data_IF_033717361189
#
_entry.id   IF_033717361189
#
_cell.length_a   1.000
_cell.length_b   1.000
_cell.length_c   1.000
_cell.angle_alpha   90.00
_cell.angle_beta   90.00
_cell.angle_gamma   90.00
#
_symmetry.space_group_name_H-M   'P 1'
#
loop_
_entity.id
_entity.type
_entity.pdbx_description
1 polymer ?
#
# COMPACT_ATOMS: atom_id res chain seq x y z
N UNK A 1 -18.04 -11.29 -44.80
CA UNK A 1 -16.52 -10.04 -45.46
C UNK A 1 -16.04 -9.85 -43.76
N UNK A 2 -14.88 -10.89 -43.75
CA UNK A 2 -14.26 -10.25 -42.22
C UNK A 2 -13.68 -9.22 -42.11
N UNK A 3 -13.92 -8.45 -40.71
CA UNK A 3 -13.80 -6.67 -40.78
C UNK A 3 -11.99 -6.49 -40.34
N UNK A 4 -11.78 -5.64 -40.90
CA UNK A 4 -9.78 -5.24 -41.26
C UNK A 4 -8.89 -5.59 -39.67
N UNK A 5 -10.31 -5.59 -38.43
CA UNK A 5 -9.90 -5.52 -37.03
C UNK A 5 -8.55 -6.98 -36.64
N UNK A 6 -9.68 -7.76 -37.76
CA UNK A 6 -9.21 -9.79 -37.51
C UNK A 6 -7.54 -9.61 -37.93
N UNK A 7 -7.15 -9.05 -38.86
CA UNK A 7 -6.25 -9.43 -40.00
C UNK A 7 -4.85 -8.73 -39.77
N UNK A 8 -4.76 -7.97 -38.49
CA UNK A 8 -4.13 -7.56 -37.34
C UNK A 8 -2.88 -8.22 -36.89
N UNK A 9 -4.17 -8.55 -35.76
CA UNK A 9 -3.28 -9.16 -34.72
C UNK A 9 -2.28 -10.43 -35.07
N UNK A 10 -2.76 -11.45 -36.30
CA UNK A 10 -2.34 -12.35 -36.54
C UNK A 10 -0.43 -12.48 -36.84
N UNK A 11 -0.55 -11.23 -37.28
CA UNK A 11 1.35 -10.93 -37.89
C UNK A 11 2.15 -10.54 -36.85
N UNK A 12 1.20 -9.84 -35.57
CA UNK A 12 2.07 -8.99 -34.58
C UNK A 12 3.09 -9.87 -33.95
N UNK A 13 3.53 -11.03 -33.91
CA UNK A 13 4.47 -11.89 -33.55
C UNK A 13 5.74 -12.06 -34.54
N UNK A 14 5.47 -11.88 -35.45
CA UNK A 14 6.44 -11.74 -36.31
C UNK A 14 6.87 -10.59 -36.75
N UNK A 15 6.26 -9.25 -36.53
CA UNK A 15 6.76 -7.77 -36.89
C UNK A 15 7.79 -7.62 -35.40
N UNK A 16 7.44 -8.70 -34.65
CA UNK A 16 8.21 -8.26 -33.15
C UNK A 16 9.83 -8.93 -33.29
N UNK A 17 9.11 -10.14 -33.79
CA UNK A 17 10.57 -11.02 -33.92
C UNK A 17 11.80 -10.23 -35.00
N UNK A 18 11.16 -10.10 -36.41
CA UNK A 18 12.03 -9.57 -37.36
C UNK A 18 12.36 -7.98 -37.27
N UNK A 19 11.77 -7.28 -35.69
CA UNK A 19 12.50 -5.78 -35.34
C UNK A 19 13.78 -6.30 -34.11
N UNK A 20 13.16 -7.38 -33.54
CA UNK A 20 14.66 -8.08 -32.57
C UNK A 20 15.90 -8.50 -33.50
N UNK A 21 15.53 -9.08 -34.47
CA UNK A 21 16.64 -9.87 -35.34
C UNK A 21 17.13 -8.99 -35.51
N UNK A 22 17.00 -7.36 -36.63
CA UNK A 22 17.43 -6.52 -37.06
C UNK A 22 18.17 -5.70 -35.96
N UNK A 23 17.70 -5.67 -34.55
CA UNK A 23 18.33 -5.13 -33.19
C UNK A 23 19.68 -6.01 -33.01
N UNK A 24 19.00 -7.26 -33.10
CA UNK A 24 20.61 -8.04 -32.78
C UNK A 24 21.52 -8.54 -33.84
N UNK A 25 21.18 -8.06 -35.14
CA UNK A 25 22.39 -7.70 -36.30
C UNK A 25 23.37 -7.23 -36.15
N UNK A 26 22.90 -6.10 -35.37
CA UNK A 26 24.05 -4.90 -35.00
C UNK A 26 24.63 -4.95 -33.51
N UNK A 27 23.68 -5.83 -32.92
CA UNK A 27 23.92 -5.45 -31.67
C UNK A 27 23.99 -6.48 -30.70
N UNK A 28 25.49 -7.92 -31.10
CA UNK A 28 24.71 -9.13 -30.45
C UNK A 28 26.02 -9.00 -29.72
N UNK A 29 25.59 -8.64 -27.90
CA UNK A 29 26.59 -9.07 -27.05
C UNK A 29 25.85 -9.57 -25.73
N UNK A 30 26.28 -10.08 -24.36
CA UNK A 30 25.99 -10.49 -23.36
C UNK A 30 25.17 -9.13 -22.42
N UNK A 31 25.38 -8.16 -22.96
CA UNK A 31 25.07 -6.95 -22.35
C UNK A 31 23.39 -6.60 -23.01
N UNK A 32 23.35 -7.00 -24.21
CA UNK A 32 21.78 -6.82 -24.87
C UNK A 32 21.28 -8.15 -24.18
N UNK A 33 21.41 -9.30 -24.69
CA UNK A 33 21.15 -10.36 -23.76
C UNK A 33 20.66 -10.70 -22.68
N UNK A 34 21.16 -9.94 -21.56
CA UNK A 34 20.91 -9.90 -19.83
C UNK A 34 20.01 -8.37 -19.55
N UNK A 35 19.96 -7.58 -20.69
CA UNK A 35 19.58 -6.47 -19.89
C UNK A 35 18.64 -5.51 -20.45
N UNK A 36 18.71 -5.93 -22.18
CA UNK A 36 17.41 -5.54 -23.29
C UNK A 36 16.17 -6.21 -23.08
N UNK A 37 15.20 -5.51 -23.20
CA UNK A 37 13.97 -6.12 -23.95
C UNK A 37 13.48 -5.24 -25.00
N UNK A 38 12.19 -6.11 -25.63
CA UNK A 38 11.55 -4.95 -27.06
C UNK A 38 10.14 -4.57 -26.39
N UNK A 39 9.97 -2.91 -26.21
CA UNK A 39 8.92 -2.27 -25.82
C UNK A 39 7.82 -2.48 -27.08
N UNK A 40 6.62 -2.45 -27.02
CA UNK A 40 5.23 -2.67 -28.05
C UNK A 40 4.60 -1.46 -28.03
N UNK A 41 4.76 -0.59 -28.64
CA UNK A 41 3.85 1.02 -28.76
C UNK A 41 2.85 0.78 -29.56
N UNK A 42 1.70 1.27 -29.19
CA UNK A 42 0.63 1.52 -29.99
C UNK A 42 0.47 2.77 -30.19
N UNK A 43 0.55 3.77 -31.00
CA UNK A 43 0.48 5.04 -31.48
C UNK A 43 -0.92 5.53 -32.33
N UNK A 44 -2.14 5.89 -31.76
CA UNK A 44 -3.28 6.21 -32.94
C UNK A 44 -3.64 7.97 -33.07
N UNK A 45 -3.25 8.07 -34.40
CA UNK A 45 -3.50 9.44 -35.27
C UNK A 45 -4.91 9.60 -34.47
N UNK A 46 -5.12 10.72 -33.70
CA UNK A 46 -6.49 11.44 -33.76
C UNK A 46 -7.23 12.04 -35.04
N UNK A 47 -6.64 12.49 -35.68
CA UNK A 47 -6.64 13.53 -36.76
C UNK A 47 -7.19 12.57 -37.72
N UNK A 48 -6.31 11.55 -38.42
CA UNK A 48 -6.42 10.66 -39.40
C UNK A 48 -6.42 9.09 -38.80
N UNK A 49 -6.79 8.97 -38.27
CA UNK A 49 -6.73 7.73 -37.64
C UNK A 49 -6.45 6.52 -37.88
N UNK A 50 -4.92 6.66 -38.22
CA UNK A 50 -4.08 5.60 -38.45
C UNK A 50 -3.24 5.04 -37.34
N UNK A 51 -3.12 3.56 -37.06
CA UNK A 51 -2.69 3.46 -36.02
C UNK A 51 -1.20 3.09 -36.40
N UNK A 52 0.23 3.82 -35.92
CA UNK A 52 1.66 3.25 -35.93
C UNK A 52 1.88 2.02 -34.84
N UNK A 53 2.45 0.79 -34.97
CA UNK A 53 3.03 -0.13 -34.30
C UNK A 53 4.37 0.12 -34.03
N UNK A 54 5.03 0.47 -33.12
CA UNK A 54 6.45 0.56 -32.92
C UNK A 54 6.65 -1.09 -31.98
N UNK A 55 8.45 -1.38 -32.34
CA UNK A 55 9.01 -2.54 -31.58
C UNK A 55 10.29 -1.58 -31.45
N UNK A 56 11.10 -1.12 -30.45
CA UNK A 56 11.58 -0.21 -29.80
C UNK A 56 12.84 -1.28 -28.64
N UNK A 57 13.67 -1.63 -28.85
CA UNK A 57 14.54 -1.89 -28.01
C UNK A 57 14.87 -1.19 -26.57
N UNK A 58 14.39 -1.95 -25.36
CA UNK A 58 14.74 -1.01 -24.02
C UNK A 58 15.59 -1.58 -22.94
N UNK A 59 16.76 -0.63 -22.58
CA UNK A 59 17.58 -1.15 -21.23
C UNK A 59 16.85 -0.70 -19.38
N UNK A 60 16.43 0.17 -20.09
CA UNK A 60 15.48 0.89 -18.28
C UNK A 60 14.26 1.47 -18.86
N UNK A 61 13.46 1.17 -17.48
CA UNK A 61 11.70 1.46 -17.83
C UNK A 61 11.91 1.92 -16.25
N UNK A 62 11.10 3.31 -16.36
CA UNK A 62 10.90 3.58 -14.70
C UNK A 62 9.79 2.77 -14.35
N UNK A 63 9.35 2.19 -13.52
CA UNK A 63 8.48 1.94 -12.76
C UNK A 63 7.69 2.68 -11.66
N UNK A 64 7.17 2.88 -11.39
CA UNK A 64 6.13 3.25 -9.91
C UNK A 64 6.97 2.89 -8.90
N UNK A 65 7.80 3.12 -7.63
CA UNK A 65 7.76 2.49 -6.54
C UNK A 65 6.45 2.67 -5.84
N UNK A 66 6.47 1.40 -5.45
CA UNK A 66 5.51 1.06 -4.76
C UNK A 66 5.46 1.86 -3.11
N UNK A 67 4.76 2.70 -3.02
CA UNK A 67 4.64 3.81 -1.67
C UNK A 67 4.68 2.34 -0.71
N UNK A 68 5.55 2.41 0.54
CA UNK A 68 6.02 1.26 1.33
C UNK A 68 4.42 2.19 2.60
N UNK A 69 3.70 1.72 2.62
CA UNK A 69 2.70 2.17 3.63
C UNK A 69 3.44 2.65 4.86
N UNK A 70 4.09 3.75 5.04
CA UNK A 70 4.85 3.79 6.11
C UNK A 70 3.93 3.49 7.27
N UNK A 71 4.58 2.33 8.04
CA UNK A 71 3.51 1.93 9.28
C UNK A 71 4.09 2.36 10.55
N UNK A 72 3.83 2.96 11.57
CA UNK A 72 4.07 3.08 13.15
C UNK A 72 3.48 2.39 13.54
N UNK A 73 4.55 2.10 14.47
CA UNK A 73 4.42 0.71 15.64
C UNK A 73 4.32 1.04 17.12
N UNK A 74 2.87 1.71 17.36
CA UNK A 74 2.96 1.66 18.65
C UNK A 74 3.08 0.80 20.07
N UNK A 75 3.59 1.12 21.06
CA UNK A 75 3.17 0.66 22.44
C UNK A 75 2.21 1.49 23.09
N UNK A 76 0.87 0.90 23.58
CA UNK A 76 0.01 1.64 23.90
C UNK A 76 0.24 0.65 25.57
N UNK A 77 -0.11 1.46 26.76
CA UNK A 77 -0.55 1.18 28.01
C UNK A 77 -2.00 1.16 27.92
N UNK A 78 -2.65 0.05 27.85
CA UNK A 78 -4.38 -0.04 28.26
C UNK A 78 -4.64 -0.04 29.55
N UNK A 79 -5.26 0.87 30.70
CA UNK A 79 -5.64 0.92 31.54
C UNK A 79 -6.67 0.57 31.85
N UNK A 80 -7.50 -0.36 31.81
CA UNK A 80 -8.51 -0.89 32.44
C UNK A 80 -9.16 -0.02 33.80
N UNK A 81 -10.27 1.16 33.66
CA UNK A 81 -10.78 1.62 35.20
C UNK A 81 -11.85 1.19 35.82
N UNK A 82 -12.74 0.16 34.57
CA UNK A 82 -13.87 -0.15 35.03
C UNK A 82 -13.71 -1.64 36.19
N UNK A 83 -12.49 -2.68 35.69
CA UNK A 83 -12.21 -4.21 36.35
C UNK A 83 -12.79 -4.68 36.29
N UNK A 84 -13.77 -4.98 35.25
CA UNK A 84 -14.87 -5.91 34.82
C UNK A 84 -14.61 -6.47 33.63
N UNK A 85 -13.70 -6.06 32.35
CA UNK A 85 -13.59 -6.48 31.40
C UNK A 85 -12.62 -7.46 31.20
N UNK A 86 -12.05 -8.23 31.62
CA UNK A 86 -11.61 -9.11 32.14
C UNK A 86 -11.19 -10.40 33.47
N UNK A 87 -12.63 -10.97 33.66
CA UNK A 87 -12.41 -11.76 34.83
C UNK A 87 -11.80 -12.75 34.21
N UNK A 88 -11.18 -13.07 33.58
CA UNK A 88 -10.25 -14.65 33.11
C UNK A 88 -8.85 -14.17 33.31
N UNK A 89 -8.57 -13.00 33.45
CA UNK A 89 -7.08 -12.82 33.64
C UNK A 89 -6.67 -12.73 35.09
N UNK A 90 -8.03 -12.31 35.80
CA UNK A 90 -7.47 -11.85 37.30
C UNK A 90 -8.67 -12.15 38.24
N UNK A 91 -9.05 -14.17 38.54
CA UNK A 91 -9.75 -13.78 39.63
C UNK A 91 -9.43 -13.58 40.84
N UNK A 92 -9.85 -12.63 41.28
CA UNK A 92 -9.99 -12.19 42.52
C UNK A 92 -9.14 -11.18 42.67
N UNK A 93 -8.38 -10.49 42.05
CA UNK A 93 -7.78 -9.29 41.65
C UNK A 93 -8.24 -7.84 41.39
N UNK A 94 -9.32 -7.22 41.89
CA UNK A 94 -9.91 -5.74 41.69
C UNK A 94 -8.80 -4.71 41.63
N UNK A 95 -8.29 -4.39 40.33
CA UNK A 95 -7.99 -2.99 40.05
C UNK A 95 -7.16 -2.93 38.48
N UNK A 96 -7.01 -2.28 38.31
CA UNK A 96 -6.67 -1.47 37.26
C UNK A 96 -5.63 -2.50 36.18
N UNK A 97 -6.04 -3.29 35.55
CA UNK A 97 -4.44 -3.85 34.30
C UNK A 97 -3.83 -2.52 33.69
N UNK A 98 -2.55 -2.67 33.22
CA UNK A 98 -2.02 -2.03 32.36
C UNK A 98 -1.64 -3.08 31.26
N UNK A 99 -2.10 -3.10 30.28
CA UNK A 99 -1.43 -3.91 29.46
C UNK A 99 -0.65 -3.18 28.46
N UNK A 100 -0.05 -3.70 28.08
CA UNK A 100 1.24 -3.17 26.91
C UNK A 100 0.58 -3.79 25.77
N UNK A 101 -0.24 -3.13 24.73
CA UNK A 101 -0.66 -3.24 23.46
C UNK A 101 0.18 -2.52 22.28
N UNK A 102 0.37 -4.01 21.29
CA UNK A 102 1.32 -2.98 19.94
C UNK A 102 0.22 -3.52 18.93
N UNK A 103 0.12 -1.85 18.46
CA UNK A 103 -0.40 -1.78 17.07
C UNK A 103 0.21 -1.18 16.02
N UNK A 104 -0.30 -1.43 14.85
CA UNK A 104 0.75 -0.92 13.87
C UNK A 104 -0.72 -0.11 13.23
N UNK A 105 0.01 1.49 12.76
CA UNK A 105 -1.04 2.30 11.75
C UNK A 105 -0.66 3.01 10.86
N UNK A 106 -0.93 3.73 10.28
CA UNK A 106 -0.42 4.66 9.15
C UNK A 106 0.48 5.76 9.54
N UNK A 107 1.61 6.46 9.08
CA UNK A 107 2.29 7.18 9.91
C UNK A 107 1.80 8.36 9.98
N UNK A 108 0.84 8.68 8.90
CA UNK A 108 -0.30 9.72 8.84
C UNK A 108 -1.03 9.50 9.39
N UNK A 109 -2.01 8.60 10.49
CA UNK A 109 -3.32 8.48 10.80
C UNK A 109 -3.17 9.06 12.08
N UNK A 110 -4.26 9.75 12.38
CA UNK A 110 -5.11 10.26 13.08
C UNK A 110 -5.17 9.33 14.63
N UNK A 111 -5.71 9.84 15.77
CA UNK A 111 -5.42 9.58 17.22
C UNK A 111 -6.65 8.77 17.37
N UNK A 112 -7.98 8.95 16.28
CA UNK A 112 -9.18 8.02 16.01
C UNK A 112 -8.55 6.88 15.14
N UNK A 113 -7.55 6.95 14.56
CA UNK A 113 -7.42 5.74 14.11
C UNK A 113 -6.35 4.65 14.72
N UNK A 114 -5.58 5.24 15.53
CA UNK A 114 -4.76 4.61 16.35
C UNK A 114 -5.69 3.79 17.69
N UNK A 115 -7.04 4.59 18.08
CA UNK A 115 -7.82 3.75 19.16
C UNK A 115 -8.75 2.87 17.97
N UNK A 116 -9.25 3.18 17.22
CA UNK A 116 -9.85 1.68 16.71
C UNK A 116 -8.79 0.39 16.50
N UNK A 117 -7.66 0.77 15.66
CA UNK A 117 -6.76 -0.06 16.30
C UNK A 117 -6.49 -0.46 17.44
N UNK A 118 -6.57 -0.42 18.39
CA UNK A 118 -6.28 -0.87 20.08
C UNK A 118 -7.75 -1.33 20.24
N UNK A 119 -8.89 -0.63 19.94
CA UNK A 119 -10.01 -1.37 20.36
C UNK A 119 -10.48 -2.62 19.25
N UNK A 120 -9.86 -2.86 18.05
CA UNK A 120 -9.91 -4.07 17.23
C UNK A 120 -8.86 -4.83 18.24
N UNK A 121 -8.12 -4.80 18.52
CA UNK A 121 -6.78 -6.03 19.16
C UNK A 121 -7.50 -6.34 20.67
N UNK A 122 -8.20 -5.61 21.45
CA UNK A 122 -9.11 -6.03 23.16
C UNK A 122 -9.83 -5.94 22.72
N UNK A 123 -10.84 -6.02 21.16
CA UNK A 123 -12.73 -6.29 21.58
C UNK A 123 -13.19 -5.51 22.13
N UNK A 124 -12.82 -4.14 22.31
CA UNK A 124 -13.50 -3.22 22.71
C UNK A 124 -14.16 -1.74 22.20
N UNK A 125 -15.09 -0.60 23.05
CA UNK A 125 -15.80 -0.25 21.78
C UNK A 125 -14.48 0.89 21.48
N UNK A 126 -14.53 1.70 20.27
CA UNK A 126 -13.77 2.56 20.05
C UNK A 126 -14.10 4.05 20.75
N UNK A 127 -15.66 3.71 21.49
CA UNK A 127 -16.03 4.85 22.09
C UNK A 127 -15.74 5.29 23.48
N UNK A 128 -15.32 4.23 23.73
CA UNK A 128 -15.31 4.27 25.23
C UNK A 128 -13.69 4.42 25.79
N UNK A 129 -12.59 4.61 24.87
CA UNK A 129 -11.80 4.69 24.91
C UNK A 129 -11.23 6.20 24.60
N UNK A 130 -10.21 6.52 25.81
CA UNK A 130 -9.60 7.89 25.73
C UNK A 130 -8.39 7.52 25.47
N UNK A 131 -7.59 8.48 25.06
CA UNK A 131 -6.00 8.25 24.42
C UNK A 131 -5.74 9.75 25.26
N UNK A 132 -4.51 8.85 25.92
CA UNK A 132 -3.67 10.69 27.02
C UNK A 132 -1.99 9.97 26.60
N UNK A 133 -1.73 11.06 26.80
CA UNK A 133 0.09 11.36 26.48
C UNK A 133 0.25 11.55 27.72
N UNK A 134 1.52 10.20 27.76
CA UNK A 134 2.21 9.95 28.82
C UNK A 134 3.42 10.67 28.69
N UNK A 135 3.74 11.84 30.05
CA UNK A 135 5.44 11.85 30.02
C UNK A 135 6.21 12.53 31.31
N UNK A 136 7.51 12.16 31.57
CA UNK A 136 7.35 12.55 33.01
C UNK A 136 6.54 12.30 34.31
N UNK A 137 5.91 11.28 34.15
CA UNK A 137 5.31 10.34 35.09
C UNK A 137 4.19 11.18 35.22
N UNK A 138 3.74 11.66 34.63
CA UNK A 138 2.34 13.04 33.92
C UNK A 138 1.15 12.05 33.28
N UNK A 139 0.01 12.67 33.51
CA UNK A 139 -0.72 12.10 32.16
C UNK A 139 -0.82 13.99 31.67
N UNK A 140 -0.74 13.78 29.87
CA UNK A 140 -0.87 15.11 29.22
C UNK A 140 -2.20 15.42 29.10
N UNK A 141 -2.30 15.81 27.70
CA UNK A 141 -3.91 15.93 27.12
C UNK A 141 -4.69 14.80 26.88
N UNK A 142 -5.71 15.12 27.05
CA UNK A 142 -6.50 13.45 26.72
C UNK A 142 -7.39 13.72 25.65
N UNK A 143 -7.62 13.23 24.50
CA UNK A 143 -8.68 12.70 23.63
C UNK A 143 -9.39 11.71 23.33
N UNK A 144 -10.72 12.41 23.66
CA UNK A 144 -11.66 11.41 23.62
C UNK A 144 -12.47 11.45 22.12
N UNK A 145 -13.32 10.42 21.93
CA UNK A 145 -14.15 9.93 20.55
C UNK A 145 -15.00 11.43 20.59
N UNK A 146 -15.15 11.99 21.45
CA UNK A 146 -16.39 12.94 21.38
C UNK A 146 -15.68 14.65 20.53
N UNK A 147 -14.58 14.33 21.19
CA UNK A 147 -13.54 15.59 20.41
C UNK A 147 -13.31 15.59 18.69
N UNK A 148 -13.48 14.59 18.01
CA UNK A 148 -13.38 14.56 16.65
C UNK A 148 -14.87 15.52 16.10
N UNK A 149 -15.65 15.75 16.82
CA UNK A 149 -16.97 16.27 15.83
C UNK A 149 -16.49 18.07 16.35
N UNK A 150 -15.25 18.34 16.71
CA UNK A 150 -15.25 20.08 16.85
C UNK A 150 -14.10 20.38 16.16
N UNK A 151 -13.54 19.68 14.68
CA UNK A 151 -12.33 20.39 13.78
C UNK A 151 -12.59 19.99 12.70
#
# INVERSE_FOLDING_TARGET
AASPRGRQRSRLPGLAQEAWRRHLARNQSTVVDLFQGQLKTRIKCRACRRAILKFEPFMFMSVPIPRVEERAFFTVLFLDTAGDAYPAVTPGRGGPLALKVAVTVKKDASVSALREAVAAELGVDPATLCVAELGQHRIGPTHHARDAASQ
#
